data_IF_870151944657
#
_entry.id   IF_870151944657
#
_cell.length_a   1.000
_cell.length_b   1.000
_cell.length_c   1.000
_cell.angle_alpha   90.00
_cell.angle_beta   90.00
_cell.angle_gamma   90.00
#
_symmetry.space_group_name_H-M   'P 1'
#
loop_
_entity.id
_entity.type
_entity.pdbx_description
1 polymer ?
#
# COMPACT_ATOMS: atom_id res chain seq x y z
N UNK A 1 2.16 -6.93 13.28
CA UNK A 1 3.56 -6.83 12.80
C UNK A 1 3.82 -5.49 13.30
N UNK A 2 5.41 -5.00 13.72
CA UNK A 2 6.08 -4.18 13.84
C UNK A 2 7.22 -3.96 13.35
N UNK A 3 7.60 -2.53 12.63
CA UNK A 3 8.92 -2.23 12.57
C UNK A 3 9.01 -1.17 13.19
N UNK A 4 9.86 -1.64 14.15
CA UNK A 4 10.60 -0.34 14.96
C UNK A 4 11.76 0.22 14.10
N UNK A 5 11.41 1.91 14.33
CA UNK A 5 12.18 2.87 13.46
C UNK A 5 12.12 2.41 11.97
N UNK A 6 11.00 2.68 11.46
CA UNK A 6 10.80 2.39 9.98
C UNK A 6 11.29 3.87 8.94
N UNK A 7 11.48 5.22 9.53
CA UNK A 7 12.15 5.91 8.75
C UNK A 7 13.85 5.66 8.56
N UNK A 8 14.07 4.86 9.85
CA UNK A 8 15.30 4.90 9.55
C UNK A 8 16.07 3.39 9.17
N UNK A 9 15.16 2.28 9.27
CA UNK A 9 15.12 1.84 7.70
C UNK A 9 15.54 1.68 6.94
N UNK A 10 14.47 2.56 6.67
CA UNK A 10 13.98 3.02 5.18
C UNK A 10 15.40 4.01 4.48
N UNK A 11 15.98 4.69 5.37
CA UNK A 11 17.28 5.79 4.84
C UNK A 11 18.24 4.61 4.61
N UNK A 12 18.68 3.62 6.21
CA UNK A 12 19.60 2.75 6.04
C UNK A 12 20.00 1.67 4.45
N UNK A 13 18.28 1.07 4.43
CA UNK A 13 18.31 0.67 2.76
C UNK A 13 18.34 1.28 1.63
N UNK A 14 17.79 2.03 1.55
CA UNK A 14 18.09 3.55 0.24
C UNK A 14 19.20 3.74 0.11
N UNK A 15 20.31 3.86 1.14
CA UNK A 15 21.50 4.71 0.93
C UNK A 15 22.45 3.20 0.99
N UNK A 16 22.15 1.87 1.51
CA UNK A 16 23.33 1.27 1.88
C UNK A 16 24.39 1.55 3.27
N UNK A 17 23.71 2.06 4.05
CA UNK A 17 24.52 2.38 5.27
C UNK A 17 24.77 1.31 6.49
N UNK A 18 25.73 1.15 6.88
CA UNK A 18 26.69 0.70 7.60
C UNK A 18 26.09 1.15 9.06
N UNK A 19 26.12 -0.15 10.59
CA UNK A 19 25.77 0.33 11.42
C UNK A 19 25.91 1.29 12.57
N UNK A 20 26.69 2.47 11.76
CA UNK A 20 27.01 3.38 12.72
C UNK A 20 25.33 4.44 12.64
N UNK A 21 25.99 5.21 13.90
CA UNK A 21 24.85 5.61 14.43
C UNK A 21 23.81 6.68 13.54
N UNK A 22 22.71 6.58 13.39
CA UNK A 22 22.09 7.47 12.81
C UNK A 22 21.23 8.24 13.48
N UNK A 23 20.60 9.66 12.77
CA UNK A 23 19.44 10.01 13.51
C UNK A 23 18.86 10.81 12.17
N UNK A 24 17.54 11.03 11.78
CA UNK A 24 16.25 11.37 11.09
C UNK A 24 16.12 13.02 11.65
N UNK A 25 16.47 13.87 11.44
CA UNK A 25 15.56 14.79 11.51
C UNK A 25 14.62 15.78 10.84
N UNK A 26 13.33 15.94 11.30
CA UNK A 26 12.25 17.15 10.41
C UNK A 26 12.33 18.44 11.49
N UNK A 27 11.55 19.31 10.81
CA UNK A 27 10.78 20.58 11.23
C UNK A 27 11.84 21.28 10.43
N UNK A 28 11.32 22.91 11.14
CA UNK A 28 12.04 24.17 10.31
C UNK A 28 13.90 23.85 10.32
N UNK A 29 14.14 24.82 9.50
CA UNK A 29 16.01 25.03 10.22
C UNK A 29 15.84 26.05 10.78
N UNK A 30 14.92 26.82 11.56
CA UNK A 30 15.50 27.42 12.82
C UNK A 30 14.78 26.48 14.56
N UNK A 31 13.80 25.43 13.96
CA UNK A 31 13.52 24.27 15.19
C UNK A 31 13.62 23.11 14.32
N UNK A 32 15.03 22.35 14.30
CA UNK A 32 14.97 20.97 13.90
C UNK A 32 15.01 20.15 14.95
N UNK A 33 13.73 19.32 15.13
CA UNK A 33 13.81 17.92 16.17
C UNK A 33 13.78 16.53 15.45
N UNK A 34 14.53 15.61 16.36
CA UNK A 34 14.58 14.17 15.75
C UNK A 34 13.35 13.74 15.21
N UNK A 35 13.16 12.83 14.20
CA UNK A 35 11.71 12.17 13.91
C UNK A 35 12.01 10.91 14.04
N UNK A 36 13.42 9.92 14.21
CA UNK A 36 13.71 8.93 14.44
C UNK A 36 15.32 8.95 14.34
N UNK A 37 15.76 7.90 15.56
CA UNK A 37 16.93 7.22 16.08
C UNK A 37 17.28 6.09 16.11
N UNK A 38 18.88 5.68 15.88
CA UNK A 38 19.29 4.63 16.42
C UNK A 38 19.17 4.44 17.93
N UNK A 39 18.92 3.17 18.20
CA UNK A 39 18.34 3.46 20.21
C UNK A 39 19.76 3.62 20.76
N UNK A 40 20.89 3.18 20.42
CA UNK A 40 22.25 3.53 21.05
C UNK A 40 22.68 5.53 20.82
N UNK A 41 21.89 6.20 20.12
CA UNK A 41 21.58 7.09 20.70
C UNK A 41 20.89 7.53 22.00
N UNK A 42 20.09 6.87 22.58
CA UNK A 42 19.01 6.81 24.14
C UNK A 42 18.34 8.13 23.79
N UNK A 43 18.13 9.12 22.82
CA UNK A 43 16.89 10.09 22.50
C UNK A 43 15.93 9.96 21.88
N UNK A 44 14.91 10.53 22.28
CA UNK A 44 13.56 10.02 21.80
C UNK A 44 13.19 11.02 20.90
N UNK A 45 11.78 10.56 19.63
CA UNK A 45 11.21 11.69 18.63
C UNK A 45 10.75 12.74 19.25
N UNK A 46 10.95 13.30 18.95
CA UNK A 46 10.96 15.58 19.41
C UNK A 46 11.60 15.91 19.77
N UNK A 47 12.84 14.85 20.12
CA UNK A 47 14.20 15.92 21.21
C UNK A 47 14.90 16.72 19.60
N UNK A 48 15.37 18.40 20.71
CA UNK A 48 15.87 19.40 19.73
C UNK A 48 16.96 18.69 19.13
N UNK A 49 17.15 18.87 18.26
CA UNK A 49 18.57 18.52 17.35
C UNK A 49 19.78 18.87 17.91
N UNK A 50 19.62 19.90 18.62
CA UNK A 50 20.76 20.65 19.23
C UNK A 50 21.38 19.85 20.52
N UNK A 51 20.74 18.81 21.19
CA UNK A 51 20.97 18.23 22.45
C UNK A 51 20.90 17.19 21.44
N UNK A 52 21.14 16.53 21.06
CA UNK A 52 21.34 15.51 20.20
C UNK A 52 22.89 15.48 19.97
N UNK A 53 23.20 16.63 19.59
CA UNK A 53 24.30 17.18 18.86
C UNK A 53 25.38 17.31 19.67
N UNK A 54 24.81 17.70 20.79
CA UNK A 54 25.40 18.54 22.31
C UNK A 54 26.33 16.96 23.36
N UNK A 55 25.14 15.71 23.18
CA UNK A 55 25.21 14.65 23.63
C UNK A 55 26.12 13.92 22.53
N UNK A 56 25.99 13.74 21.32
CA UNK A 56 26.86 12.78 20.38
C UNK A 56 27.13 13.81 19.31
N UNK A 57 28.52 14.11 18.88
CA UNK A 57 28.66 15.40 18.18
C UNK A 57 28.93 14.40 16.69
N UNK A 58 29.19 13.67 16.55
CA UNK A 58 29.43 12.52 15.35
C UNK A 58 28.48 11.79 14.90
N UNK A 59 27.28 11.84 15.20
CA UNK A 59 26.49 11.10 15.15
C UNK A 59 25.70 11.52 13.09
N UNK A 60 25.50 11.01 12.71
CA UNK A 60 25.25 10.80 11.19
C UNK A 60 23.74 11.61 11.00
N UNK A 61 23.55 12.94 10.38
CA UNK A 61 22.07 13.23 10.40
C UNK A 61 21.57 12.56 8.95
N UNK A 62 19.94 12.96 8.81
CA UNK A 62 20.00 12.80 7.37
C UNK A 62 18.40 14.13 7.72
N UNK A 63 17.87 14.31 6.66
CA UNK A 63 16.44 15.18 6.83
C UNK A 63 15.77 13.83 6.76
N UNK A 64 14.49 14.36 6.98
CA UNK A 64 13.01 13.15 6.52
C UNK A 64 12.75 13.70 5.17
N UNK A 65 12.07 12.00 5.04
CA UNK A 65 11.50 11.54 3.92
C UNK A 65 10.40 11.53 3.90
N UNK A 66 9.34 11.93 4.62
CA UNK A 66 8.18 11.30 4.41
C UNK A 66 7.40 10.66 3.69
N UNK A 67 7.59 11.01 2.20
CA UNK A 67 6.87 10.72 1.54
C UNK A 67 7.59 9.51 0.44
N UNK A 68 8.83 9.18 0.97
CA UNK A 68 9.17 8.12 0.83
C UNK A 68 9.26 6.70 1.42
N UNK A 69 8.70 7.14 2.75
CA UNK A 69 8.89 6.28 4.20
C UNK A 69 7.58 5.77 3.94
N UNK A 70 6.57 7.04 3.33
CA UNK A 70 5.20 6.53 3.13
C UNK A 70 5.07 5.34 1.93
N UNK A 71 5.56 5.59 0.98
CA UNK A 71 5.69 4.60 -0.24
C UNK A 71 6.29 3.28 0.26
N UNK A 72 7.26 3.40 0.70
CA UNK A 72 8.12 1.78 1.50
C UNK A 72 6.92 1.44 2.46
N UNK A 73 6.01 2.45 3.11
CA UNK A 73 5.47 1.64 3.42
C UNK A 73 4.01 0.91 3.15
N UNK A 74 3.82 1.58 2.12
CA UNK A 74 2.31 1.05 1.22
C UNK A 74 2.75 -0.10 0.28
N UNK A 75 3.61 -0.52 0.17
CA UNK A 75 4.57 -1.64 -0.79
C UNK A 75 4.49 -2.38 0.17
N UNK A 76 4.90 -2.39 1.45
CA UNK A 76 5.00 -3.31 2.97
C UNK A 76 3.19 -3.92 2.55
N UNK A 77 2.21 -3.28 2.56
CA UNK A 77 0.80 -3.15 2.79
C UNK A 77 0.43 -4.36 1.64
N UNK A 78 0.73 -3.50 0.40
CA UNK A 78 0.00 -4.18 -0.50
C UNK A 78 0.62 -5.58 -0.83
N UNK A 79 1.73 -6.16 -0.45
CA UNK A 79 2.17 -7.53 -0.42
C UNK A 79 1.72 -8.10 0.82
N UNK A 80 1.31 -7.21 1.95
CA UNK A 80 0.38 -8.58 2.51
C UNK A 80 -0.55 -9.09 2.34
N UNK A 81 -1.07 -7.85 1.90
CA UNK A 81 -2.53 -8.19 1.22
C UNK A 81 -2.85 -9.37 0.12
N UNK A 82 -1.29 -9.24 -0.82
CA UNK A 82 -1.49 -10.47 -1.27
C UNK A 82 -1.48 -11.84 -0.96
N UNK A 83 -0.84 -11.82 0.49
CA UNK A 83 -0.30 -13.19 1.17
C UNK A 83 -1.73 -13.18 2.24
N UNK A 84 -2.20 -12.56 2.60
CA UNK A 84 -3.04 -12.32 4.02
C UNK A 84 -4.28 -12.27 3.67
N UNK A 85 -5.32 -12.81 4.31
CA UNK A 85 -6.40 -12.69 4.12
C UNK A 85 -7.24 -11.09 4.76
N UNK A 86 -6.76 -10.86 5.79
CA UNK A 86 -7.04 -9.69 6.45
C UNK A 86 -5.67 -8.86 6.71
N UNK A 87 -5.51 -7.88 6.23
CA UNK A 87 -4.74 -6.68 6.39
C UNK A 87 -5.06 -5.53 7.05
N UNK A 88 -5.03 -5.14 8.17
CA UNK A 88 -5.48 -3.80 8.49
C UNK A 88 -3.90 -2.89 8.71
N UNK A 89 -4.17 -1.67 8.31
CA UNK A 89 -2.63 -0.84 8.44
C UNK A 89 -3.22 -0.04 10.06
N UNK A 90 -2.15 -0.28 10.63
CA UNK A 90 -2.37 0.10 12.03
C UNK A 90 -1.26 1.97 12.14
N UNK A 91 -1.42 2.44 10.91
CA UNK A 91 0.17 3.32 10.83
C UNK A 91 1.11 2.70 10.69
N UNK A 92 2.12 4.36 10.26
CA UNK A 92 3.20 4.15 9.25
C UNK A 92 4.31 2.93 10.44
N UNK A 93 4.39 1.34 9.99
CA UNK A 93 5.51 0.44 10.74
C UNK A 93 4.34 -0.30 11.27
N UNK A 94 3.19 -0.28 11.63
CA UNK A 94 2.58 -1.44 12.25
C UNK A 94 1.42 -1.63 11.59
N UNK A 95 1.37 -3.16 11.09
CA UNK A 95 -0.14 -3.49 10.25
C UNK A 95 -0.44 -4.95 11.26
N UNK A 96 -1.62 -5.15 11.19
CA UNK A 96 -2.61 -6.28 11.80
C UNK A 96 -2.87 -6.93 10.88
N UNK A 97 -2.41 -8.58 10.80
CA UNK A 97 -2.67 -9.67 10.36
C UNK A 97 -4.06 -10.56 10.82
N UNK A 98 -4.98 -10.70 9.95
CA UNK A 98 -5.71 -11.75 10.30
C UNK A 98 -5.00 -13.09 10.13
N UNK A 99 -4.25 -14.30 10.85
CA UNK A 99 -4.14 -15.51 10.53
C UNK A 99 -5.03 -16.71 11.27
N UNK A 100 -6.09 -16.49 11.26
CA UNK A 100 -7.13 -17.85 11.60
C UNK A 100 -6.74 -18.42 10.76
N UNK A 101 -6.66 -19.91 10.88
CA UNK A 101 -6.62 -21.03 9.85
C UNK A 101 -5.33 -20.83 8.90
N UNK A 102 -4.77 -20.01 8.86
CA UNK A 102 -3.25 -20.20 7.96
C UNK A 102 -2.32 -20.93 8.19
N UNK A 103 -2.12 -21.39 9.76
CA UNK A 103 -1.30 -22.08 10.48
C UNK A 103 -1.47 -23.53 9.64
N UNK A 104 -2.43 -23.90 9.19
CA UNK A 104 -2.70 -24.97 8.67
C UNK A 104 -1.44 -25.06 7.04
N UNK A 105 -2.49 -24.05 6.30
CA UNK A 105 -1.86 -23.25 5.02
C UNK A 105 -0.53 -23.21 4.72
N UNK A 106 -0.01 -22.68 5.93
CA UNK A 106 1.67 -22.62 5.73
C UNK A 106 2.36 -23.39 6.21
N UNK A 107 1.79 -24.31 6.65
CA UNK A 107 3.31 -25.63 7.09
C UNK A 107 3.44 -24.97 8.55
N UNK A 108 2.62 -24.26 9.68
CA UNK A 108 2.69 -24.06 10.99
C UNK A 108 3.23 -22.62 10.79
N UNK A 109 4.42 -22.30 12.22
CA UNK A 109 4.91 -21.04 12.74
C UNK A 109 6.50 -20.90 11.81
N UNK A 110 6.79 -21.63 11.11
CA UNK A 110 8.06 -21.79 10.49
C UNK A 110 7.86 -20.90 9.12
N UNK A 111 6.61 -21.92 8.61
CA UNK A 111 6.14 -21.26 6.92
C UNK A 111 5.40 -20.18 7.11
N UNK A 112 4.76 -19.72 8.87
CA UNK A 112 4.17 -18.40 8.70
C UNK A 112 5.51 -17.66 8.50
N UNK A 113 6.71 -17.55 9.14
CA UNK A 113 8.21 -16.57 9.24
C UNK A 113 8.04 -16.64 7.99
N UNK A 114 8.25 -17.65 7.21
CA UNK A 114 9.00 -17.48 5.99
C UNK A 114 7.76 -16.67 5.03
N UNK A 115 6.48 -16.62 4.70
CA UNK A 115 5.43 -15.87 4.24
C UNK A 115 5.41 -14.39 4.70
N UNK A 116 6.08 -14.03 6.08
CA UNK A 116 5.96 -12.76 6.47
C UNK A 116 7.28 -12.33 6.23
N UNK A 117 8.06 -13.04 5.63
CA UNK A 117 9.18 -12.28 5.71
C UNK A 117 9.94 -11.82 4.36
N UNK A 118 8.99 -12.75 3.08
CA UNK A 118 8.64 -12.75 1.64
C UNK A 118 7.84 -11.03 1.59
N UNK A 119 7.58 -10.88 2.44
CA UNK A 119 6.42 -9.84 2.30
C UNK A 119 6.63 -8.55 2.34
N UNK A 120 7.95 -8.73 3.77
CA UNK A 120 8.63 -7.30 3.89
C UNK A 120 9.62 -6.85 3.40
N UNK A 121 10.17 -8.17 2.37
CA UNK A 121 11.70 -8.19 1.91
C UNK A 121 13.07 -8.14 2.98
N UNK A 122 14.27 -9.16 2.20
CA UNK A 122 15.23 -9.48 3.30
C UNK A 122 16.08 -8.18 4.17
N UNK A 123 15.80 -7.24 3.31
CA UNK A 123 16.62 -6.05 4.44
C UNK A 123 15.35 -5.32 5.49
N UNK A 124 14.57 -5.66 5.53
CA UNK A 124 13.61 -4.55 6.58
C UNK A 124 14.13 -5.89 7.74
N UNK A 125 13.94 -5.52 8.82
CA UNK A 125 13.76 -5.67 10.44
C UNK A 125 12.63 -5.64 10.73
N UNK A 126 11.48 -6.75 10.04
CA UNK A 126 9.98 -6.70 11.42
C UNK A 126 10.26 -7.31 12.28
N UNK A 127 9.52 -7.05 13.10
CA UNK A 127 8.91 -8.17 14.91
C UNK A 127 7.71 -8.18 14.69
N UNK A 128 7.13 -9.55 15.09
CA UNK A 128 6.41 -10.47 14.88
C UNK A 128 5.64 -10.52 15.97
N UNK A 129 4.39 -10.51 16.28
CA UNK A 129 3.74 -10.96 17.59
C UNK A 129 2.43 -11.48 17.19
N UNK A 130 2.19 -12.54 17.72
CA UNK A 130 0.71 -13.23 17.78
C UNK A 130 0.11 -13.30 19.35
N UNK A 131 -1.37 -12.96 19.13
CA UNK A 131 -1.68 -12.92 20.40
C UNK A 131 -3.66 -12.74 20.22
N UNK A 132 -4.26 -13.29 21.12
CA UNK A 132 -5.56 -12.69 22.01
C UNK A 132 -6.02 -11.37 21.35
N UNK A 133 -6.17 -10.60 20.15
CA UNK A 133 -6.81 -9.36 19.60
C UNK A 133 -5.59 -8.92 19.28
N UNK A 134 -5.65 -7.42 19.12
CA UNK A 134 -4.52 -6.12 18.04
C UNK A 134 -3.55 -5.86 19.51
N UNK A 135 -4.05 -5.59 20.57
CA UNK A 135 -2.99 -5.28 21.18
C UNK A 135 -2.33 -6.14 21.76
N UNK A 136 -2.88 -7.41 21.80
CA UNK A 136 -1.90 -8.51 22.95
C UNK A 136 -1.09 -8.53 21.99
N UNK A 137 -1.29 -9.17 20.45
CA UNK A 137 -0.45 -9.48 19.58
C UNK A 137 0.73 -7.59 18.96
N UNK A 138 0.30 -6.81 19.52
CA UNK A 138 1.19 -5.85 19.46
C UNK A 138 2.12 -5.49 20.74
N UNK A 139 1.92 -6.05 21.37
CA UNK A 139 2.45 -6.19 22.81
C UNK A 139 3.87 -7.08 22.91
N UNK A 140 3.16 -8.03 22.13
CA UNK A 140 3.89 -9.53 21.56
C UNK A 140 5.15 -9.20 20.62
N UNK A 141 4.79 -8.14 19.76
CA UNK A 141 5.56 -7.50 18.76
C UNK A 141 6.69 -6.71 19.07
N UNK A 142 6.44 -6.06 19.60
CA UNK A 142 7.25 -5.50 20.40
C UNK A 142 8.40 -5.51 21.36
N UNK A 143 8.10 -6.75 22.12
CA UNK A 143 9.02 -7.35 22.91
C UNK A 143 9.78 -7.95 22.16
N UNK A 144 9.40 -8.93 20.72
CA UNK A 144 10.30 -9.86 20.21
C UNK A 144 11.57 -9.28 19.12
N UNK A 145 12.25 -10.20 19.32
CA UNK A 145 13.61 -9.46 18.25
C UNK A 145 12.96 -9.52 16.87
N UNK A 146 13.93 -8.48 15.93
CA UNK A 146 13.57 -8.72 14.70
C UNK A 146 13.76 -10.04 13.95
N UNK A 147 13.20 -10.40 13.29
CA UNK A 147 12.94 -11.77 12.70
C UNK A 147 12.42 -12.43 13.31
N UNK A 148 12.04 -12.37 14.38
CA UNK A 148 11.35 -13.18 15.33
C UNK A 148 9.66 -13.27 15.39
N UNK A 149 8.85 -14.19 15.42
CA UNK A 149 7.58 -14.27 15.94
C UNK A 149 7.71 -14.28 17.91
N UNK A 150 6.81 -13.83 18.49
CA UNK A 150 6.58 -14.21 19.75
C UNK A 150 5.35 -13.94 20.16
N UNK A 151 4.73 -15.19 20.27
CA UNK A 151 3.21 -15.48 21.55
C UNK A 151 3.04 -14.87 22.12
N UNK A 152 1.79 -14.17 22.43
CA UNK A 152 1.39 -13.68 24.09
C UNK A 152 0.79 -14.70 23.93
N UNK A 153 0.56 -15.20 25.70
CA UNK A 153 -0.19 -16.56 26.34
C UNK A 153 -1.81 -16.10 26.35
N UNK A 154 -2.28 -17.04 25.93
CA UNK A 154 -4.02 -17.10 25.64
C UNK A 154 -4.61 -17.17 27.08
N UNK A 155 -3.95 -17.96 28.28
CA UNK A 155 -3.69 -18.31 29.13
C UNK A 155 -4.45 -16.63 30.10
N UNK A 156 -5.44 -16.38 30.78
CA UNK A 156 -5.54 -14.90 31.18
C UNK A 156 -4.90 -14.99 32.37
N UNK A 157 -4.41 -15.44 33.16
CA UNK A 157 -3.13 -15.07 34.22
C UNK A 157 -1.90 -14.85 33.84
N UNK A 158 -1.60 -16.04 32.92
CA UNK A 158 -0.37 -15.74 32.43
C UNK A 158 -0.23 -14.18 31.48
N UNK A 159 -1.37 -14.19 30.57
CA UNK A 159 -1.55 -12.98 29.46
C UNK A 159 -1.22 -11.83 30.19
N UNK A 160 -1.75 -11.62 31.49
CA UNK A 160 -1.87 -10.31 32.85
C UNK A 160 -0.20 -10.10 32.92
N UNK A 161 0.27 -11.13 33.65
CA UNK A 161 1.85 -11.50 33.81
C UNK A 161 2.63 -11.22 32.62
N UNK A 162 2.39 -11.05 31.73
CA UNK A 162 3.21 -11.27 30.17
C UNK A 162 2.99 -9.62 30.21
N UNK A 163 1.64 -8.98 30.56
CA UNK A 163 1.29 -7.41 29.94
C UNK A 163 2.02 -6.44 31.09
N UNK A 164 1.77 -7.05 32.25
CA UNK A 164 2.64 -5.93 33.80
C UNK A 164 3.46 -5.41 33.22
N UNK A 165 4.91 -6.05 33.01
CA UNK A 165 6.26 -5.70 32.32
C UNK A 165 6.30 -4.81 30.82
N UNK A 166 5.38 -4.31 30.08
CA UNK A 166 5.12 -3.42 29.15
C UNK A 166 4.77 -2.22 29.34
N UNK A 167 5.43 -1.27 28.52
CA UNK A 167 5.10 -0.15 29.09
C UNK A 167 4.06 0.66 28.78
N UNK A 168 3.32 1.98 29.53
CA UNK A 168 2.23 2.20 29.38
C UNK A 168 2.24 3.07 27.97
N UNK A 169 3.07 3.54 27.83
CA UNK A 169 3.52 4.16 26.35
C UNK A 169 2.81 3.03 24.92
N UNK A 170 2.46 2.10 25.35
CA UNK A 170 2.00 1.24 23.95
C UNK A 170 0.32 1.63 24.14
N UNK A 171 -0.39 2.06 25.13
CA UNK A 171 -1.23 2.47 25.37
C UNK A 171 -2.05 3.33 24.39
N UNK A 172 -3.55 2.97 23.57
CA UNK A 172 -3.72 4.00 22.65
C UNK A 172 -4.25 5.44 23.17
N UNK A 173 -3.26 5.77 24.10
CA UNK A 173 -3.61 7.35 24.35
C UNK A 173 -3.00 8.41 24.06
N UNK A 174 -3.71 9.59 23.94
CA UNK A 174 -2.87 10.51 23.88
C UNK A 174 -1.76 11.48 24.20
N UNK A 175 -0.64 12.27 24.15
CA UNK A 175 0.40 12.86 24.61
C UNK A 175 -0.10 13.36 26.23
N UNK A 176 -1.21 14.25 25.81
CA UNK A 176 -1.30 14.78 27.25
C UNK A 176 -1.92 13.86 28.58
N UNK A 177 -2.89 12.47 27.92
CA UNK A 177 -3.14 11.42 28.56
C UNK A 177 -1.62 10.49 29.01
N UNK A 178 -0.98 10.40 28.24
CA UNK A 178 0.57 9.53 28.32
C UNK A 178 1.50 10.30 29.56
N UNK A 179 1.50 11.37 29.65
CA UNK A 179 2.16 12.57 30.54
C UNK A 179 1.46 12.67 31.70
N UNK A 180 0.43 12.55 31.90
CA UNK A 180 -0.67 12.34 32.83
C UNK A 180 -0.36 10.94 33.79
N UNK A 181 -0.06 10.06 32.78
CA UNK A 181 0.06 8.49 33.34
C UNK A 181 1.50 9.02 33.97
N UNK A 182 2.83 9.39 33.46
CA UNK A 182 3.80 9.45 33.74
C UNK A 182 4.01 10.32 35.11
N UNK A 183 3.39 11.13 35.38
CA UNK A 183 3.38 12.38 36.43
C UNK A 183 2.41 11.08 37.71
N UNK A 184 1.42 10.54 37.68
CA UNK A 184 1.38 9.65 38.57
C UNK A 184 1.96 8.50 39.01
N UNK A 185 3.27 8.42 38.02
CA UNK A 185 4.20 6.77 38.50
C UNK A 185 3.85 5.72 37.40
N UNK A 186 2.29 5.66 37.23
CA UNK A 186 1.71 4.68 36.10
C UNK A 186 2.77 4.35 34.79
N UNK A 187 3.88 3.95 35.32
CA UNK A 187 4.90 3.48 33.23
C UNK A 187 4.75 2.43 32.67
N UNK A 188 4.14 1.35 33.32
CA UNK A 188 3.76 0.08 33.20
C UNK A 188 2.36 0.06 32.95
N UNK A 189 1.92 -1.02 32.08
CA UNK A 189 0.48 -1.84 31.86
C UNK A 189 0.28 -2.16 33.26
N UNK A 190 1.23 -3.15 34.40
CA UNK A 190 0.90 -3.72 35.68
C UNK A 190 0.48 -2.55 36.80
N UNK A 191 1.08 -1.26 36.39
CA UNK A 191 0.80 -0.30 37.56
C UNK A 191 -0.61 0.46 37.11
N UNK A 192 -1.27 0.57 35.98
CA UNK A 192 -2.45 0.73 35.29
C UNK A 192 -3.71 -0.34 35.72
N UNK A 193 -3.01 -1.66 35.62
CA UNK A 193 -3.91 -2.52 35.56
C UNK A 193 -4.21 -2.89 37.34
N UNK A 194 -3.47 -2.63 38.23
CA UNK A 194 -3.66 -2.47 39.30
C UNK A 194 -4.57 -1.23 39.94
N UNK A 195 -4.79 -0.15 39.26
CA UNK A 195 -5.64 0.48 40.02
C UNK A 195 -7.36 0.52 39.53
N UNK A 196 -8.19 1.03 40.22
CA UNK A 196 -9.96 0.81 40.10
C UNK A 196 -9.99 1.81 38.35
N UNK A 197 -10.92 0.77 37.61
CA UNK A 197 -11.05 1.46 36.69
C UNK A 197 -11.79 2.58 36.60
N UNK A 198 -12.79 2.68 37.46
CA UNK A 198 -13.48 3.89 37.92
C UNK A 198 -12.77 5.38 37.67
N UNK A 199 -11.35 5.48 38.60
CA UNK A 199 -10.54 6.31 38.72
C UNK A 199 -10.08 6.65 37.62
N UNK A 200 -9.58 5.99 36.39
CA UNK A 200 -8.73 5.97 35.26
C UNK A 200 -9.89 6.33 34.19
N UNK A 201 -11.63 5.93 34.26
CA UNK A 201 -12.35 7.09 33.83
C UNK A 201 -12.58 7.72 34.12
N UNK A 202 -12.73 8.20 34.96
CA UNK A 202 -13.00 9.50 35.82
C UNK A 202 -11.91 11.15 35.45
N UNK A 203 -10.87 9.98 35.02
CA UNK A 203 -9.35 11.32 34.75
C UNK A 203 -9.20 11.62 33.27
N UNK A 204 -9.41 10.26 32.71
CA UNK A 204 -9.51 10.14 31.47
C UNK A 204 -10.83 10.05 30.11
N UNK A 205 -11.75 10.09 30.77
CA UNK A 205 -12.89 9.67 29.95
C UNK A 205 -13.21 8.58 29.74
N UNK A 206 -13.68 8.18 28.51
CA UNK A 206 -13.37 6.83 27.89
C UNK A 206 -11.98 6.13 27.48
N UNK A 207 -11.21 6.89 26.82
CA UNK A 207 -10.17 6.57 26.40
C UNK A 207 -9.40 5.82 27.83
N UNK A 208 -9.24 6.46 28.67
CA UNK A 208 -8.79 5.45 30.30
C UNK A 208 -9.55 4.42 30.36
N UNK A 209 -10.39 4.52 30.57
CA UNK A 209 -11.16 2.79 30.75
C UNK A 209 -10.96 1.82 29.74
N UNK A 210 -11.00 2.22 28.22
CA UNK A 210 -9.85 1.48 27.75
C UNK A 210 -8.77 0.83 27.68
N UNK A 211 -7.97 2.01 28.20
CA UNK A 211 -6.92 1.53 28.66
C UNK A 211 -6.44 0.40 29.91
N UNK A 212 -7.45 0.77 30.64
CA UNK A 212 -7.58 -0.27 31.39
C UNK A 212 -8.18 -1.76 31.16
N UNK A 213 -8.46 -1.66 30.52
CA UNK A 213 -9.66 -2.66 29.75
C UNK A 213 -8.27 -3.82 28.90
N UNK A 214 -7.50 -2.79 28.21
CA UNK A 214 -6.08 -3.16 27.47
C UNK A 214 -4.94 -4.12 28.53
N UNK A 215 -4.71 -3.21 29.35
CA UNK A 215 -3.93 -3.42 30.55
C UNK A 215 -3.95 -4.67 31.15
N UNK A 216 -4.96 -5.26 30.94
CA UNK A 216 -5.35 -6.83 31.96
C UNK A 216 -5.60 -7.69 30.36
N UNK A 217 -5.44 -7.48 29.45
CA UNK A 217 -5.49 -8.14 27.94
C UNK A 217 -6.72 -8.50 27.61
N UNK A 218 -7.57 -7.75 28.10
CA UNK A 218 -9.17 -7.50 27.70
C UNK A 218 -9.36 -6.60 25.97
N UNK A 219 -8.88 -6.89 25.02
CA UNK A 219 -8.86 -6.27 23.73
C UNK A 219 -10.55 -6.77 22.79
N UNK A 220 -11.43 -6.06 22.63
CA UNK A 220 -12.70 -6.48 21.57
C UNK A 220 -12.78 -5.82 20.67
N UNK A 221 -11.31 -5.11 20.31
CA UNK A 221 -11.50 -4.28 18.91
C UNK A 221 -11.43 -5.51 17.76
N UNK A 222 -12.33 -5.69 17.00
CA UNK A 222 -12.25 -6.23 16.00
C UNK A 222 -11.26 -5.84 14.93
N UNK A 223 -10.49 -6.61 13.88
CA UNK A 223 -9.62 -6.60 12.83
C UNK A 223 -10.85 -5.66 12.05
N UNK A 224 -9.88 -4.76 11.10
CA UNK A 224 -10.82 -3.63 10.23
C UNK A 224 -9.90 -3.90 9.05
N UNK A 225 -9.69 -4.96 8.27
CA UNK A 225 -9.29 -4.85 7.06
C UNK A 225 -9.07 -3.95 6.45
N UNK A 226 -8.38 -3.66 5.22
CA UNK A 226 -8.16 -2.93 3.96
C UNK A 226 -8.66 -3.26 3.10
N UNK A 227 -9.15 -2.34 2.42
CA UNK A 227 -10.58 -3.17 1.31
C UNK A 227 -9.61 -4.03 0.39
N UNK A 228 -10.01 -4.82 0.04
CA UNK A 228 -9.08 -5.91 -0.92
C UNK A 228 -8.75 -4.67 -2.20
N UNK A 229 -7.60 -4.82 -2.50
CA UNK A 229 -7.01 -3.92 -4.03
C UNK A 229 -8.13 -4.62 -5.28
N UNK A 230 -8.82 -3.71 -5.35
CA UNK A 230 -9.66 -3.58 -6.59
C UNK A 230 -8.79 -4.34 -7.43
N UNK A 231 -9.02 -5.49 -7.80
CA UNK A 231 -8.49 -5.99 -9.15
C UNK A 231 -9.47 -6.93 -10.06
N UNK A 232 -9.06 -6.33 -11.47
CA UNK A 232 -9.51 -7.11 -12.28
C UNK A 232 -8.63 -8.42 -13.13
N UNK A 233 -9.04 -9.81 -13.55
CA UNK A 233 -8.54 -10.48 -13.98
C UNK A 233 -9.08 -11.19 -14.55
N UNK A 234 -8.44 -12.18 -16.18
CA UNK A 234 -8.41 -12.74 -17.13
C UNK A 234 -8.18 -13.65 -17.34
N UNK A 235 -7.99 -14.84 -17.90
CA UNK A 235 -6.80 -15.73 -17.99
C UNK A 235 -7.68 -16.41 -19.52
N UNK A 236 -6.76 -16.41 -20.39
CA UNK A 236 -6.86 -18.11 -21.72
C UNK A 236 -5.94 -18.72 -21.67
N UNK A 237 -6.08 -19.80 -22.47
CA UNK A 237 -5.06 -21.05 -22.67
C UNK A 237 -5.04 -20.99 -24.09
N UNK A 238 -4.08 -20.96 -24.72
CA UNK A 238 -3.21 -20.85 -25.84
C UNK A 238 -3.67 -22.46 -26.56
N UNK A 239 -4.16 -22.47 -27.58
CA UNK A 239 -4.06 -23.64 -28.61
C UNK A 239 -3.23 -24.89 -28.71
N UNK A 240 -1.92 -23.89 -28.78
CA UNK A 240 -0.54 -24.44 -29.16
C UNK A 240 0.05 -23.49 -28.25
N UNK A 241 1.19 -24.02 -27.20
CA UNK A 241 2.16 -23.06 -26.56
C UNK A 241 3.09 -22.01 -27.47
N UNK A 242 2.32 -20.91 -27.23
CA UNK A 242 2.81 -19.37 -27.82
C UNK A 242 4.52 -19.30 -27.25
N UNK A 243 4.90 -19.52 -29.01
CA UNK A 243 6.37 -19.30 -28.86
C UNK A 243 6.95 -18.47 -29.54
N UNK A 244 5.85 -17.66 -29.92
CA UNK A 244 6.40 -16.19 -31.04
C UNK A 244 5.74 -14.93 -29.83
N UNK A 245 6.50 -13.89 -30.42
CA UNK A 245 5.72 -12.89 -29.96
C UNK A 245 4.49 -12.34 -30.70
N UNK A 246 4.57 -12.37 -32.00
CA UNK A 246 3.35 -12.52 -32.67
C UNK A 246 1.64 -13.45 -31.85
N UNK A 247 2.54 -14.69 -31.36
CA UNK A 247 1.26 -15.21 -30.75
C UNK A 247 0.58 -14.27 -29.56
N UNK A 248 2.08 -14.55 -28.57
CA UNK A 248 1.60 -13.98 -26.97
C UNK A 248 1.02 -11.93 -27.31
N UNK A 249 1.58 -11.79 -27.91
CA UNK A 249 1.01 -10.52 -28.15
C UNK A 249 -0.68 -10.46 -28.76
N UNK A 250 -1.30 -11.23 -29.51
CA UNK A 250 -2.90 -11.40 -29.36
C UNK A 250 -3.10 -11.64 -28.38
N UNK A 251 -2.82 -12.81 -27.79
CA UNK A 251 -3.55 -13.41 -26.82
C UNK A 251 -3.71 -12.07 -25.02
N UNK A 252 -2.29 -11.84 -25.19
CA UNK A 252 -2.06 -10.67 -24.45
C UNK A 252 -3.43 -9.44 -24.84
N UNK A 253 -3.46 -9.12 -25.54
CA UNK A 253 -4.72 -7.97 -26.56
C UNK A 253 -5.74 -8.35 -26.00
N UNK A 254 -5.94 -9.46 -26.41
CA UNK A 254 -7.30 -10.57 -25.93
C UNK A 254 -7.78 -10.38 -24.72
N UNK A 255 -7.05 -10.60 -23.93
CA UNK A 255 -7.43 -10.72 -22.75
C UNK A 255 -7.41 -9.40 -21.83
N UNK A 256 -6.78 -7.97 -22.55
CA UNK A 256 -7.22 -6.52 -21.77
C UNK A 256 -7.88 -5.97 -22.75
N UNK A 257 -8.34 -6.42 -23.91
CA UNK A 257 -10.15 -6.00 -24.54
C UNK A 257 -10.91 -6.88 -23.55
N UNK A 258 -10.96 -8.11 -23.42
CA UNK A 258 -12.18 -8.61 -22.55
C UNK A 258 -12.08 -7.87 -20.93
N UNK A 259 -10.93 -7.11 -20.29
CA UNK A 259 -10.48 -6.94 -18.90
C UNK A 259 -11.30 -5.39 -19.63
N UNK A 260 -10.90 -4.99 -20.16
CA UNK A 260 -11.50 -3.55 -20.44
C UNK A 260 -12.97 -2.85 -20.80
N UNK A 261 -13.46 -4.19 -21.04
CA UNK A 261 -14.85 -4.22 -21.52
C UNK A 261 -15.65 -4.66 -20.30
N UNK A 262 -14.76 -5.14 -19.20
CA UNK A 262 -15.93 -5.53 -18.10
C UNK A 262 -16.27 -3.76 -18.02
N UNK A 263 -17.80 -3.76 -17.32
CA UNK A 263 -18.07 -2.85 -16.16
C UNK A 263 -17.53 -1.99 -15.53
N UNK A 264 -16.68 -2.86 -14.28
CA UNK A 264 -16.51 -2.66 -13.29
C UNK A 264 -15.09 -1.88 -14.25
N UNK A 265 -14.46 -1.74 -15.12
CA UNK A 265 -13.38 -0.92 -15.78
C UNK A 265 -13.82 0.30 -16.66
N UNK A 266 -15.31 0.46 -16.92
CA UNK A 266 -15.89 1.18 -17.54
C UNK A 266 -15.26 2.60 -17.02
N UNK A 267 -14.23 3.82 -17.86
CA UNK A 267 -13.94 5.02 -17.07
C UNK A 267 -12.75 4.88 -16.19
N UNK A 268 -12.07 3.75 -16.18
CA UNK A 268 -11.19 3.74 -14.86
C UNK A 268 -9.95 3.48 -15.88
N UNK A 269 -8.49 3.56 -15.29
CA UNK A 269 -7.35 3.45 -15.69
C UNK A 269 -6.97 2.32 -14.76
N UNK A 270 -5.85 1.75 -15.16
CA UNK A 270 -4.95 0.44 -14.54
C UNK A 270 -3.74 1.24 -14.40
N UNK A 271 -3.10 1.61 -12.54
CA UNK A 271 -1.74 1.93 -12.12
C UNK A 271 -0.95 0.39 -12.12
N UNK A 272 -1.58 -0.48 -12.30
CA UNK A 272 -0.69 -1.99 -12.05
C UNK A 272 -1.30 -3.01 -12.92
N UNK A 273 -0.11 -3.91 -13.32
CA UNK A 273 -0.68 -5.10 -14.29
C UNK A 273 0.50 -6.29 -13.67
N UNK A 274 0.07 -7.04 -13.64
CA UNK A 274 0.57 -8.73 -13.39
C UNK A 274 0.32 -9.34 -14.16
N UNK A 275 1.02 -10.26 -15.09
CA UNK A 275 1.08 -11.24 -16.13
C UNK A 275 1.55 -12.57 -15.75
N UNK A 276 0.71 -13.69 -15.68
CA UNK A 276 0.92 -15.10 -15.43
C UNK A 276 0.88 -16.30 -15.65
N UNK A 277 1.81 -16.90 -16.55
CA UNK A 277 1.86 -18.05 -17.12
C UNK A 277 2.39 -19.15 -17.21
N UNK A 278 1.68 -20.28 -17.67
CA UNK A 278 2.50 -21.70 -17.41
C UNK A 278 3.02 -21.60 -18.38
N UNK A 279 4.68 -22.64 -17.54
CA UNK A 279 5.66 -22.61 -19.19
C UNK A 279 5.63 -24.59 -19.26
N UNK A 280 5.55 -25.26 -20.77
CA UNK A 280 6.44 -26.13 -20.73
C UNK A 280 7.07 -26.46 -19.88
N UNK A 281 6.71 -27.83 -19.01
CA UNK A 281 7.68 -28.47 -18.41
C UNK A 281 8.77 -27.70 -17.03
N UNK A 282 7.95 -26.08 -17.30
CA UNK A 282 8.74 -25.32 -16.21
C UNK A 282 8.00 -24.59 -14.97
N UNK A 283 8.40 -24.49 -14.00
CA UNK A 283 7.23 -23.48 -13.21
C UNK A 283 6.48 -22.28 -13.63
N UNK A 284 5.67 -21.97 -12.80
CA UNK A 284 5.23 -20.64 -13.61
C UNK A 284 5.73 -19.49 -13.72
N UNK A 285 5.54 -19.00 -15.23
CA UNK A 285 6.27 -17.50 -15.14
C UNK A 285 5.21 -16.29 -14.43
N UNK A 286 6.05 -15.00 -13.79
CA UNK A 286 5.50 -14.16 -13.15
C UNK A 286 5.96 -12.80 -13.71
N UNK A 287 5.53 -11.75 -13.73
CA UNK A 287 5.51 -10.79 -14.66
C UNK A 287 4.80 -9.54 -14.05
N UNK A 288 5.30 -8.64 -13.28
CA UNK A 288 4.82 -7.10 -12.51
C UNK A 288 5.17 -6.07 -13.45
N UNK A 289 4.47 -5.34 -13.46
CA UNK A 289 4.52 -3.85 -14.32
C UNK A 289 3.73 -2.80 -13.62
N UNK A 290 4.30 -1.45 -13.31
CA UNK A 290 3.50 -0.38 -12.52
C UNK A 290 3.92 0.48 -13.79
N UNK A 291 2.37 0.89 -14.30
CA UNK A 291 2.95 2.14 -14.79
C UNK A 291 2.61 3.57 -14.50
N UNK A 292 3.57 4.42 -15.08
CA UNK A 292 4.21 5.53 -14.99
C UNK A 292 2.73 6.70 -14.98
N UNK A 293 1.58 6.66 -15.77
CA UNK A 293 0.46 7.10 -15.80
C UNK A 293 -0.33 5.89 -16.15
N UNK A 294 -1.75 5.83 -14.81
CA UNK A 294 -2.37 5.29 -15.11
C UNK A 294 -2.98 5.04 -16.80
N UNK A 295 -3.59 3.57 -16.95
CA UNK A 295 -3.88 3.74 -18.66
C UNK A 295 -5.05 2.95 -18.46
N UNK A 296 -5.80 3.72 -19.14
CA UNK A 296 -7.52 3.50 -19.82
C UNK A 296 -7.37 3.04 -21.03
N UNK A 297 -7.05 1.64 -21.39
CA UNK A 297 -7.22 1.36 -22.43
C UNK A 297 -6.23 -0.23 -23.04
N UNK A 298 -7.23 -0.86 -23.54
CA UNK A 298 -6.05 -2.39 -24.22
C UNK A 298 -4.99 -2.42 -25.10
N UNK A 299 -5.00 -1.56 -26.03
CA UNK A 299 -4.04 -0.94 -27.29
C UNK A 299 -2.87 -0.94 -26.54
N UNK A 300 -3.12 0.78 -25.43
CA UNK A 300 -2.13 1.05 -24.75
C UNK A 300 -1.60 0.56 -23.58
N UNK A 301 -1.64 -0.22 -23.32
CA UNK A 301 -1.52 -1.29 -22.33
C UNK A 301 -0.82 -2.25 -22.40
N UNK A 302 -1.28 -2.64 -23.97
CA UNK A 302 -0.70 -4.16 -24.94
C UNK A 302 1.07 -3.63 -25.43
N UNK A 303 0.89 -2.79 -25.83
CA UNK A 303 1.74 -1.56 -26.70
C UNK A 303 3.08 -1.30 -25.39
N UNK A 304 2.63 -0.62 -24.23
CA UNK A 304 3.71 -0.62 -23.10
C UNK A 304 4.16 -1.69 -22.74
N UNK A 305 3.18 -3.11 -22.49
CA UNK A 305 3.79 -4.23 -22.04
C UNK A 305 4.92 -4.89 -22.96
N UNK A 306 4.39 -4.84 -24.22
CA UNK A 306 5.39 -5.30 -25.29
C UNK A 306 6.97 -4.80 -25.11
N UNK A 307 6.48 -3.42 -25.05
CA UNK A 307 7.80 -2.69 -25.16
C UNK A 307 8.99 -2.89 -23.73
N UNK A 308 8.14 -3.07 -23.03
CA UNK A 308 8.99 -3.54 -21.47
C UNK A 308 9.31 -4.87 -21.73
N UNK A 309 8.81 -5.76 -22.19
CA UNK A 309 8.81 -6.93 -22.61
C UNK A 309 10.05 -7.61 -23.55
N UNK A 310 9.74 -6.63 -24.13
CA UNK A 310 10.87 -6.19 -25.67
C UNK A 310 12.75 -6.09 -24.85
N UNK A 311 13.20 -7.05 -24.66
CA UNK A 311 15.19 -6.97 -24.84
C UNK A 311 15.00 -7.40 -23.39
N UNK A 312 13.84 -7.88 -22.57
CA UNK A 312 13.98 -8.96 -21.52
C UNK A 312 14.79 -10.51 -21.45
N UNK A 313 15.84 -10.87 -21.13
CA UNK A 313 16.21 -12.44 -21.42
C UNK A 313 15.38 -13.28 -19.96
N UNK A 314 15.62 -14.20 -20.61
CA UNK A 314 15.92 -15.38 -22.16
C UNK A 314 14.97 -14.90 -23.06
N UNK A 315 15.10 -14.56 -24.12
CA UNK A 315 14.40 -13.98 -25.44
C UNK A 315 14.06 -13.10 -25.60
N UNK A 316 13.29 -13.32 -26.53
CA UNK A 316 12.79 -11.83 -27.32
C UNK A 316 11.14 -10.78 -26.72
N UNK A 317 11.30 -11.79 -25.34
CA UNK A 317 9.95 -11.30 -24.20
C UNK A 317 10.32 -11.65 -23.00
N UNK A 318 11.86 -12.20 -22.66
CA UNK A 318 11.85 -12.25 -21.09
C UNK A 318 11.18 -13.66 -20.64
N UNK A 319 10.82 -14.70 -21.54
CA UNK A 319 9.88 -16.02 -21.33
C UNK A 319 10.92 -16.84 -21.46
N UNK A 320 11.26 -17.46 -20.47
CA UNK A 320 12.00 -18.85 -20.24
C UNK A 320 11.32 -19.75 -21.03
N UNK A 321 10.69 -20.15 -21.89
CA UNK A 321 9.66 -21.06 -22.62
C UNK A 321 8.61 -20.96 -23.30
N UNK A 322 8.34 -22.16 -24.10
CA UNK A 322 6.61 -21.68 -24.49
C UNK A 322 5.65 -21.55 -23.60
N UNK A 323 4.93 -20.71 -23.74
CA UNK A 323 3.43 -20.24 -22.37
C UNK A 323 2.27 -21.24 -22.85
N UNK A 324 1.86 -21.64 -22.08
CA UNK A 324 0.78 -22.99 -22.26
C UNK A 324 -0.45 -22.01 -22.03
N UNK A 325 -0.64 -20.66 -20.98
CA UNK A 325 -1.74 -19.90 -20.70
C UNK A 325 -1.18 -18.51 -20.31
N UNK A 326 -1.93 -17.92 -20.37
CA UNK A 326 -2.08 -16.48 -19.89
C UNK A 326 -3.06 -16.04 -18.88
N UNK A 327 -2.70 -15.61 -17.91
CA UNK A 327 -3.94 -14.75 -16.82
C UNK A 327 -2.93 -12.92 -16.65
N UNK A 328 -4.00 -11.82 -17.02
CA UNK A 328 -3.65 -11.23 -16.83
C UNK A 328 -4.12 -10.53 -15.76
N UNK A 329 -3.98 -9.77 -14.15
CA UNK A 329 -4.15 -8.88 -13.60
C UNK A 329 -4.15 -7.19 -13.86
N UNK A 330 -5.70 -6.75 -13.78
CA UNK A 330 -5.25 -5.41 -13.78
C UNK A 330 -5.57 -4.82 -12.29
N UNK A 331 -4.47 -3.98 -11.70
CA UNK A 331 -4.54 -3.51 -10.62
C UNK A 331 -4.65 -1.50 -9.79
N UNK A 332 -4.99 -1.34 -8.87
CA UNK A 332 -4.41 0.03 -8.76
C UNK A 332 -5.31 0.89 -9.69
N UNK A 333 -7.20 0.30 -9.66
CA UNK A 333 -8.02 1.18 -10.53
C UNK A 333 -8.35 2.23 -9.97
N UNK A 334 -8.39 3.27 -10.54
CA UNK A 334 -8.48 4.75 -10.86
C UNK A 334 -9.32 5.52 -11.77
N UNK A 335 -10.03 6.72 -11.97
CA UNK A 335 -10.29 7.37 -12.75
C UNK A 335 -9.41 7.50 -13.84
N UNK A 336 -9.31 7.74 -15.11
CA UNK A 336 -8.86 7.55 -15.92
C UNK A 336 -8.29 8.98 -16.12
N UNK A 337 -6.97 9.18 -16.46
CA UNK A 337 -5.86 10.77 -16.48
C UNK A 337 -6.57 11.52 -17.43
N UNK A 338 -6.62 12.58 -17.26
CA UNK A 338 -7.55 13.56 -18.25
C UNK A 338 -6.56 14.14 -18.78
N UNK A 339 -6.47 13.84 -20.04
CA UNK A 339 -5.56 14.15 -21.17
C UNK A 339 -6.19 15.07 -21.69
N UNK A 340 -5.66 16.27 -20.94
CA UNK A 340 -5.78 17.56 -21.68
C UNK A 340 -5.40 17.65 -23.65
N UNK A 341 -5.30 17.38 -24.54
CA UNK A 341 -5.62 17.36 -25.53
C UNK A 341 -4.95 18.68 -26.37
N UNK A 342 -4.01 18.74 -27.43
CA UNK A 342 -3.59 20.40 -28.13
C UNK A 342 -4.75 20.82 -28.88
N UNK A 343 -4.93 21.96 -28.72
CA UNK A 343 -6.37 22.83 -29.54
C UNK A 343 -6.38 22.27 -30.93
N UNK A 344 -4.32 21.84 -31.48
CA UNK A 344 -5.00 21.88 -33.09
C UNK A 344 -3.66 21.17 -33.57
N UNK A 345 -3.49 19.47 -32.91
CA UNK A 345 -2.85 18.53 -33.47
C UNK A 345 -4.14 18.15 -34.22
N UNK A 346 -2.71 17.28 -35.53
CA UNK A 346 -3.49 16.55 -36.60
C UNK A 346 -4.42 14.97 -36.17
N UNK A 347 -4.38 14.57 -35.04
CA UNK A 347 -4.85 12.92 -34.44
C UNK A 347 -6.41 13.40 -34.28
N UNK A 348 -7.34 13.66 -34.80
CA UNK A 348 -8.72 14.77 -34.68
C UNK A 348 -9.53 13.84 -34.37
N UNK A 349 -9.92 12.06 -34.63
CA UNK A 349 -10.69 11.16 -34.54
C UNK A 349 -11.07 10.69 -32.87
N UNK A 350 -9.93 9.80 -32.87
CA UNK A 350 -9.85 8.82 -31.88
C UNK A 350 -9.58 9.51 -30.49
N UNK A 351 -8.99 11.28 -30.28
CA UNK A 351 -9.15 11.75 -29.29
C UNK A 351 -10.51 12.55 -28.96
N UNK A 352 -10.99 12.93 -30.04
CA UNK A 352 -12.23 13.80 -29.98
C UNK A 352 -13.82 12.48 -29.54
N UNK A 353 -13.54 11.45 -29.81
CA UNK A 353 -14.39 10.50 -29.43
C UNK A 353 -14.06 10.08 -28.19
N UNK A 354 -12.70 10.12 -27.51
CA UNK A 354 -13.14 9.70 -26.11
C UNK A 354 -13.48 10.86 -25.06
N UNK A 355 -13.29 12.50 -26.05
CA UNK A 355 -12.82 13.19 -24.85
C UNK A 355 -14.78 13.69 -24.84
N UNK A 356 -15.31 13.36 -26.13
CA UNK A 356 -17.09 13.38 -26.18
C UNK A 356 -17.77 12.27 -25.48
N UNK A 357 -17.02 11.20 -24.87
CA UNK A 357 -17.75 10.20 -23.89
C UNK A 357 -17.18 10.58 -22.84
N UNK A 358 -15.97 11.05 -22.36
CA UNK A 358 -16.06 12.06 -20.88
C UNK A 358 -17.05 12.82 -20.74
N UNK A 359 -17.47 14.02 -21.96
CA UNK A 359 -18.05 15.31 -21.59
C UNK A 359 -19.44 14.57 -21.42
N UNK A 360 -20.18 13.67 -22.09
CA UNK A 360 -21.84 13.54 -21.89
C UNK A 360 -21.57 12.68 -20.49
N UNK A 361 -20.72 11.84 -20.34
CA UNK A 361 -21.09 11.44 -18.59
C UNK A 361 -20.86 12.19 -17.52
N UNK A 362 -19.91 14.01 -17.42
CA UNK A 362 -19.80 14.39 -16.76
C UNK A 362 -21.26 15.94 -16.94
N UNK A 363 -22.09 16.19 -17.42
CA UNK A 363 -22.45 16.58 -18.04
C UNK A 363 -24.39 15.88 -18.67
N UNK A 364 -25.52 16.13 -17.83
CA UNK A 364 -26.55 15.44 -17.87
C UNK A 364 -27.27 16.30 -19.19
N UNK A 365 -27.76 15.48 -20.20
CA UNK A 365 -28.75 15.65 -21.36
C UNK A 365 -28.10 15.88 -22.54
N UNK A 366 -28.62 17.15 -23.34
CA UNK A 366 -28.02 17.08 -24.81
C UNK A 366 -27.31 18.08 -24.76
N UNK A 367 -26.04 18.03 -23.93
CA UNK A 367 -25.44 19.18 -24.08
C UNK A 367 -24.32 19.26 -25.19
N UNK A 368 -24.07 18.36 -26.07
CA UNK A 368 -23.06 18.00 -27.02
C UNK A 368 -23.56 18.69 -28.92
N UNK A 369 -23.01 19.76 -28.85
CA UNK A 369 -23.77 20.46 -30.04
C UNK A 369 -22.60 20.27 -31.02
N UNK A 370 -22.83 20.04 -32.27
CA UNK A 370 -21.97 20.26 -33.53
C UNK A 370 -22.86 21.60 -34.45
N UNK A 371 -21.62 22.15 -34.77
CA UNK A 371 -22.04 23.65 -35.47
C UNK A 371 -22.24 22.69 -37.40
N UNK A 372 -22.60 23.27 -38.06
CA UNK A 372 -23.13 22.55 -39.13
C UNK A 372 -23.57 23.68 -39.88
N UNK A 373 -22.31 24.14 -41.10
CA UNK A 373 -22.97 25.30 -42.02
C UNK A 373 -24.02 24.73 -42.59
N UNK A 374 -25.19 26.03 -42.98
CA UNK A 374 -26.16 25.09 -43.67
C UNK A 374 -26.51 26.23 -44.67
N UNK A 375 -26.48 27.57 -44.48
CA UNK A 375 -26.23 28.45 -45.54
C UNK A 375 -25.03 29.56 -45.20
N UNK A 376 -24.44 28.64 -45.84
CA UNK A 376 -23.17 29.52 -45.89
C UNK A 376 -22.82 31.45 -46.43
N UNK A 377 -23.71 31.33 -47.95
CA UNK A 377 -24.09 32.72 -48.48
C UNK A 377 -24.99 33.62 -47.83
N UNK A 378 -25.69 33.35 -46.93
CA UNK A 378 -26.73 34.12 -46.32
C UNK A 378 -25.86 35.20 -45.58
N UNK A 379 -26.90 36.29 -45.65
CA UNK A 379 -26.40 37.74 -45.21
C UNK A 379 -27.00 37.70 -43.52
N UNK A 380 -27.66 36.89 -43.22
CA UNK A 380 -28.02 36.97 -41.94
C UNK A 380 -26.78 35.58 -41.40
N UNK A 381 -26.52 35.76 -40.08
CA UNK A 381 -25.51 35.46 -39.45
C UNK A 381 -25.98 33.92 -39.31
N UNK A 382 -27.50 33.90 -38.29
CA UNK A 382 -28.28 33.05 -37.59
C UNK A 382 -28.29 31.79 -38.24
N UNK A 383 -28.77 32.21 -39.94
CA UNK A 383 -29.10 31.19 -41.16
C UNK A 383 -27.58 30.78 -41.51
N UNK A 384 -26.75 30.89 -41.34
CA UNK A 384 -24.91 30.33 -41.68
C UNK A 384 -25.20 29.14 -41.48
N UNK A 385 -25.24 28.62 -39.88
CA UNK A 385 -24.99 27.48 -38.94
C UNK A 385 -26.22 27.32 -38.21
N UNK A 386 -26.67 26.15 -38.22
CA UNK A 386 -26.93 25.41 -37.41
C UNK A 386 -26.32 24.27 -36.47
N UNK A 387 -26.72 24.75 -35.19
CA UNK A 387 -26.64 23.36 -34.06
C UNK A 387 -27.33 21.96 -33.93
N UNK A 388 -26.62 21.59 -34.57
CA UNK A 388 -27.13 19.67 -34.49
C UNK A 388 -26.53 18.96 -33.87
N UNK A 389 -27.38 18.06 -32.99
CA UNK A 389 -26.95 16.91 -31.67
C UNK A 389 -25.76 16.44 -32.56
N UNK A 390 -24.47 16.18 -31.84
CA UNK A 390 -23.17 15.88 -32.39
C UNK A 390 -23.54 14.26 -32.06
N UNK A 391 -23.86 13.60 -33.35
CA UNK A 391 -23.86 11.89 -33.27
C UNK A 391 -22.82 11.52 -33.93
N UNK A 392 -21.52 10.72 -33.13
CA UNK A 392 -20.81 10.44 -33.62
C UNK A 392 -20.94 9.55 -35.07
N UNK A 393 -20.22 9.12 -35.96
CA UNK A 393 -20.83 8.17 -36.69
C UNK A 393 -20.05 6.95 -36.78
#
# INVERSE_FOLDING_TARGET
MVFAHLPLQAERIRRRLGPEPLAIYEGSAWRPQLLDADPSLGSRPGTALSRVLAEQPEVRLLPADPVYYQRCWDRILDRLQQMFPGVEDGGPGCAYLDIAGLESLYGGPAGLKRHLREAIADDWRGRWGLGTGKFNARCAAVRSRAGEILSAPSEPAALRTFLAKMPATLLPLDDEAQHLLADFGLNTLGDLAAQPRRALRARLGAPGARAWDLSRGDDSEPLRPLPPAETVSAQLEFPFPAVSVGAFSVGLLTLLQRLYRRPRLAGRAAGHIALTGQISDQPTWSFAYRFRTPVAGAEAACETLLAVLSGREPGPLGLPGPVTDLQVELGQLGPAPTIQGELWSKSRKASLHSAVAGLRRRLPGEALLRVVEVEPWSRIPERRQALVRFTAP
#
